data_IF_689905395232
#
_entry.id   IF_689905395232
#
_cell.length_a   1.000
_cell.length_b   1.000
_cell.length_c   1.000
_cell.angle_alpha   90.00
_cell.angle_beta   90.00
_cell.angle_gamma   90.00
#
_symmetry.space_group_name_H-M   'P 1'
#
loop_
_entity.id
_entity.type
_entity.pdbx_description
1 polymer ?
#
# COMPACT_ATOMS: atom_id res chain seq x y z
N UNK A 1 34.07 -5.45 -25.49
CA UNK A 1 33.14 -5.35 -26.17
C UNK A 1 32.31 -6.94 -25.13
N UNK A 2 31.93 -6.40 -23.59
CA UNK A 2 31.29 -7.10 -22.93
C UNK A 2 30.01 -7.42 -22.63
N UNK A 3 28.83 -8.03 -23.15
CA UNK A 3 27.87 -8.11 -22.86
C UNK A 3 27.43 -8.08 -21.87
N UNK A 4 26.50 -6.32 -21.23
CA UNK A 4 25.96 -6.43 -20.11
C UNK A 4 24.67 -7.64 -19.63
N UNK A 5 24.85 -8.08 -18.30
CA UNK A 5 24.19 -9.01 -17.89
C UNK A 5 22.94 -8.59 -17.28
N UNK A 6 21.73 -9.12 -18.28
CA UNK A 6 19.90 -8.44 -18.29
C UNK A 6 20.19 -9.60 -17.03
N UNK A 7 19.93 -8.77 -15.39
CA UNK A 7 19.77 -9.54 -14.27
C UNK A 7 18.19 -9.37 -14.13
N UNK A 8 17.19 -10.42 -15.01
CA UNK A 8 15.61 -10.51 -14.54
C UNK A 8 15.60 -11.02 -13.23
N UNK A 9 15.60 -10.51 -12.29
CA UNK A 9 15.43 -10.94 -10.78
C UNK A 9 14.29 -12.10 -10.80
N UNK A 10 14.16 -13.23 -11.40
CA UNK A 10 13.02 -14.06 -11.17
C UNK A 10 12.91 -14.14 -9.14
N UNK A 11 12.08 -13.71 -9.02
CA UNK A 11 11.96 -14.43 -7.55
C UNK A 11 11.29 -16.44 -7.43
N UNK A 12 12.81 -16.43 -7.03
CA UNK A 12 12.76 -18.10 -6.92
C UNK A 12 11.71 -19.03 -6.24
N UNK A 13 10.98 -19.69 -7.23
CA UNK A 13 9.75 -20.21 -6.62
C UNK A 13 10.35 -21.14 -5.26
N UNK A 14 9.62 -20.81 -3.86
CA UNK A 14 10.32 -22.00 -3.15
C UNK A 14 9.80 -23.17 -2.97
N UNK A 15 11.30 -23.89 -3.15
CA UNK A 15 11.38 -25.19 -2.89
C UNK A 15 10.09 -26.07 -2.27
N UNK A 16 10.23 -26.70 -2.48
CA UNK A 16 8.73 -27.76 -1.57
C UNK A 16 9.34 -27.79 -0.14
N UNK A 17 10.93 -28.02 -0.36
CA UNK A 17 11.24 -27.97 1.38
C UNK A 17 10.84 -26.78 2.02
N UNK A 18 11.11 -25.67 1.62
CA UNK A 18 10.89 -24.52 2.19
C UNK A 18 9.74 -24.04 2.22
N UNK A 19 8.26 -24.33 1.53
CA UNK A 19 6.87 -24.37 1.75
C UNK A 19 6.70 -25.11 3.22
N UNK A 20 7.66 -26.55 3.14
CA UNK A 20 6.95 -27.12 4.18
C UNK A 20 7.98 -26.30 5.66
N UNK A 21 9.25 -26.47 6.07
CA UNK A 21 9.84 -25.32 6.56
C UNK A 21 8.96 -24.67 7.38
N UNK A 22 8.53 -23.55 6.02
CA UNK A 22 7.53 -22.11 6.60
C UNK A 22 5.95 -22.78 7.45
N UNK A 23 5.57 -23.85 6.49
CA UNK A 23 3.97 -24.44 7.08
C UNK A 23 4.22 -24.97 8.64
N UNK A 24 5.05 -25.66 9.05
CA UNK A 24 5.41 -25.95 9.96
C UNK A 24 5.93 -25.39 11.23
N UNK A 25 7.03 -24.23 10.83
CA UNK A 25 7.11 -23.05 11.34
C UNK A 25 6.02 -21.90 11.94
N UNK A 26 4.83 -21.98 11.08
CA UNK A 26 4.06 -21.25 11.44
C UNK A 26 3.11 -21.93 11.83
N UNK A 27 2.62 -23.10 11.88
CA UNK A 27 1.36 -24.29 12.82
C UNK A 27 2.47 -23.93 14.23
N UNK A 28 3.86 -24.13 14.58
CA UNK A 28 4.53 -24.33 16.05
C UNK A 28 4.10 -23.13 16.53
N UNK A 29 4.87 -21.84 15.56
CA UNK A 29 3.97 -20.70 16.26
C UNK A 29 2.74 -20.43 17.01
N UNK A 30 1.94 -20.35 15.79
CA UNK A 30 0.44 -20.78 16.09
C UNK A 30 0.21 -21.63 17.25
N UNK A 31 0.63 -22.52 17.06
CA UNK A 31 -0.16 -23.61 18.23
C UNK A 31 0.97 -22.93 19.58
N UNK A 32 1.99 -22.66 19.75
CA UNK A 32 2.39 -22.13 20.97
C UNK A 32 1.78 -21.10 21.53
N UNK A 33 1.12 -20.15 20.66
CA UNK A 33 0.51 -18.92 20.98
C UNK A 33 -1.04 -19.34 21.64
N UNK A 34 -1.50 -20.55 20.64
CA UNK A 34 -2.95 -20.93 21.52
C UNK A 34 -3.08 -21.45 23.08
N UNK A 35 -1.53 -22.12 22.89
CA UNK A 35 -1.33 -23.05 24.11
C UNK A 35 -1.12 -21.89 25.47
N UNK A 36 -0.43 -20.53 24.85
CA UNK A 36 -0.30 -19.56 25.91
C UNK A 36 -1.61 -19.26 26.70
N UNK A 37 -2.36 -19.15 25.32
CA UNK A 37 -4.24 -18.27 25.59
C UNK A 37 -4.72 -19.56 26.30
N UNK A 38 -4.84 -20.31 26.29
CA UNK A 38 -5.14 -21.87 27.13
C UNK A 38 -4.78 -22.13 28.09
N UNK A 39 -3.91 -21.91 28.77
CA UNK A 39 -2.99 -22.17 30.02
C UNK A 39 -3.22 -21.64 30.69
N UNK A 40 -3.61 -19.78 30.43
CA UNK A 40 -3.24 -18.68 31.18
C UNK A 40 -4.15 -17.74 30.68
N UNK A 41 -5.36 -17.71 30.60
CA UNK A 41 -6.26 -16.84 30.05
C UNK A 41 -6.75 -15.38 30.50
N UNK A 42 -5.92 -14.74 29.93
CA UNK A 42 -6.31 -12.89 30.53
C UNK A 42 -7.11 -12.06 29.41
N UNK A 43 -7.46 -11.31 29.65
CA UNK A 43 -8.40 -10.64 28.58
C UNK A 43 -7.26 -9.69 28.04
N UNK A 44 -6.31 -9.18 28.83
CA UNK A 44 -5.31 -8.48 27.80
C UNK A 44 -4.57 -9.44 26.60
N UNK A 45 -4.42 -10.76 26.57
CA UNK A 45 -3.94 -11.76 25.41
C UNK A 45 -5.05 -11.74 24.29
N UNK A 46 -6.07 -10.81 24.21
CA UNK A 46 -7.57 -10.30 23.54
C UNK A 46 -6.57 -9.66 22.26
N UNK A 47 -5.74 -8.34 22.84
CA UNK A 47 -4.92 -7.29 22.10
C UNK A 47 -4.26 -8.48 20.61
N UNK A 48 -3.43 -9.06 20.71
CA UNK A 48 -3.12 -9.86 19.28
C UNK A 48 -4.30 -10.26 18.69
N UNK A 49 -5.34 -10.86 18.98
CA UNK A 49 -6.39 -10.95 18.43
C UNK A 49 -7.12 -9.72 17.50
N UNK A 50 -7.11 -8.82 18.71
CA UNK A 50 -7.85 -7.43 17.86
C UNK A 50 -6.91 -6.47 16.97
N UNK A 51 -5.64 -6.67 16.66
CA UNK A 51 -4.62 -6.29 15.61
C UNK A 51 -5.06 -7.04 14.43
N UNK A 52 -4.60 -8.21 14.56
CA UNK A 52 -5.33 -9.05 13.44
C UNK A 52 -6.58 -8.21 12.50
N UNK A 53 -7.59 -8.56 13.55
CA UNK A 53 -8.71 -7.93 13.50
C UNK A 53 -8.49 -6.54 13.03
N UNK A 54 -8.40 -5.68 13.21
CA UNK A 54 -8.22 -4.25 12.93
C UNK A 54 -7.47 -4.01 11.35
N UNK A 55 -6.40 -4.88 11.21
CA UNK A 55 -6.03 -4.81 10.17
C UNK A 55 -6.36 -4.56 8.48
N UNK A 56 -7.39 -5.79 8.42
CA UNK A 56 -8.75 -5.21 7.16
C UNK A 56 -9.56 -3.83 6.95
N UNK A 57 -9.93 -3.45 8.15
CA UNK A 57 -10.53 -2.04 8.11
C UNK A 57 -9.71 -0.67 7.74
N UNK A 58 -8.72 -1.38 8.47
CA UNK A 58 -7.56 0.05 8.77
C UNK A 58 -6.84 -0.34 7.34
N UNK A 59 -6.31 -1.43 6.57
CA UNK A 59 -5.99 -1.11 5.15
C UNK A 59 -7.33 -0.51 4.54
N UNK A 60 -8.17 -1.14 4.16
CA UNK A 60 -9.13 -0.13 3.81
C UNK A 60 -9.21 1.27 3.76
N UNK A 61 -8.79 1.69 4.87
CA UNK A 61 -9.37 3.20 5.25
C UNK A 61 -8.24 3.91 4.98
N UNK A 62 -6.40 2.86 4.63
CA UNK A 62 -5.51 3.49 4.51
C UNK A 62 -5.66 3.83 2.53
N UNK A 63 -6.11 2.98 2.06
CA UNK A 63 -6.26 3.36 0.82
C UNK A 63 -7.20 3.87 0.26
N UNK A 64 -8.36 4.55 0.96
CA UNK A 64 -9.28 5.59 1.08
C UNK A 64 -8.72 6.66 1.28
N UNK A 65 -7.77 6.57 1.90
CA UNK A 65 -6.57 7.70 2.17
C UNK A 65 -5.95 8.83 0.91
N UNK A 66 -5.27 7.19 0.00
CA UNK A 66 -5.09 7.94 -1.13
C UNK A 66 -5.45 8.51 -1.97
N UNK A 67 -6.98 7.57 -2.15
CA UNK A 67 -7.66 7.65 -3.37
C UNK A 67 -8.60 8.96 -3.04
N UNK A 68 -8.80 9.45 -1.84
CA UNK A 68 -9.66 10.32 -1.57
C UNK A 68 -8.79 12.06 -1.79
N UNK A 69 -7.45 11.75 -0.88
CA UNK A 69 -6.08 12.86 -1.71
C UNK A 69 -6.21 12.75 -3.20
N UNK A 70 -5.57 11.72 -3.77
CA UNK A 70 -5.51 12.04 -5.21
C UNK A 70 -6.74 12.26 -5.74
N UNK A 71 -8.06 12.50 -5.60
CA UNK A 71 -8.99 12.79 -6.13
C UNK A 71 -9.46 14.27 -5.31
N UNK A 72 -8.67 14.88 -4.58
CA UNK A 72 -8.94 16.14 -4.05
C UNK A 72 -7.55 17.34 -4.53
N UNK A 73 -6.66 16.74 -5.20
CA UNK A 73 -5.18 17.22 -5.07
C UNK A 73 -5.47 16.98 -7.06
N UNK A 74 -6.43 16.58 -7.88
CA UNK A 74 -6.60 16.74 -9.24
C UNK A 74 -6.03 15.36 -9.91
N UNK A 75 -5.58 14.36 -9.28
CA UNK A 75 -6.05 13.15 -10.05
C UNK A 75 -6.64 12.47 -10.81
N UNK A 76 -6.98 11.44 -11.14
CA UNK A 76 -7.56 10.61 -12.26
C UNK A 76 -6.94 9.17 -11.29
N UNK A 77 -8.34 8.75 -10.37
CA UNK A 77 -8.34 7.53 -9.69
C UNK A 77 -8.87 6.50 -10.07
N UNK A 78 -8.10 5.52 -10.55
CA UNK A 78 -8.86 4.27 -11.85
C UNK A 78 -8.72 2.60 -11.45
N UNK A 79 -7.80 2.65 -10.23
CA UNK A 79 -7.82 1.32 -9.58
C UNK A 79 -7.77 1.22 -7.98
N UNK A 80 -8.60 0.51 -7.65
CA UNK A 80 -7.96 0.32 -5.61
C UNK A 80 -8.02 -0.80 -5.65
N UNK A 81 -6.55 -1.33 -5.41
CA UNK A 81 -6.60 -2.68 -5.04
C UNK A 81 -6.57 -3.11 -3.36
N UNK A 82 -7.17 -4.08 -3.08
CA UNK A 82 -7.60 -4.28 -1.75
C UNK A 82 -6.79 -6.11 -1.03
N UNK A 83 -5.60 -6.19 -0.63
CA UNK A 83 -4.79 -7.32 -0.67
C UNK A 83 -4.06 -7.89 -1.89
N UNK A 84 -3.67 -8.91 -2.19
CA UNK A 84 -2.47 -9.19 -3.21
C UNK A 84 -3.10 -11.21 -3.15
N UNK A 85 -2.37 -11.16 -4.01
CA UNK A 85 -2.64 -12.64 -4.85
C UNK A 85 -3.98 -12.70 -5.49
N UNK A 86 -4.65 -13.72 -5.39
CA UNK A 86 -5.86 -14.53 -6.32
C UNK A 86 -6.73 -13.07 -6.27
N UNK A 87 -7.13 -12.23 -7.37
CA UNK A 87 -8.48 -12.10 -7.50
C UNK A 87 -9.93 -12.46 -6.64
N UNK A 88 -10.42 -12.23 -5.63
CA UNK A 88 -11.43 -12.50 -5.36
C UNK A 88 -12.82 -11.66 -6.03
N UNK A 89 -12.96 -10.49 -5.58
CA UNK A 89 -14.20 -10.05 -6.41
C UNK A 89 -13.56 -9.02 -7.22
N UNK A 90 -14.19 -8.29 -7.76
CA UNK A 90 -14.02 -7.17 -8.89
C UNK A 90 -15.21 -6.41 -8.93
N UNK A 91 -15.06 -5.06 -8.35
CA UNK A 91 -16.77 -4.11 -8.39
C UNK A 91 -15.91 -3.03 -9.47
N UNK A 92 -17.15 -2.62 -10.57
CA UNK A 92 -17.06 -1.59 -11.26
C UNK A 92 -17.78 -0.67 -11.39
N UNK A 93 -17.11 0.42 -10.89
CA UNK A 93 -17.81 1.87 -11.22
C UNK A 93 -17.57 2.72 -11.69
N UNK A 94 -18.20 3.69 -13.01
CA UNK A 94 -18.11 4.52 -13.41
C UNK A 94 -16.65 5.40 -13.32
N UNK A 95 -15.63 5.03 -14.05
CA UNK A 95 -14.43 5.57 -14.29
C UNK A 95 -13.20 5.31 -12.91
N UNK A 96 -13.23 4.22 -12.74
CA UNK A 96 -12.41 3.46 -11.41
C UNK A 96 -13.53 1.68 -11.42
N UNK A 97 -11.90 0.72 -10.66
CA UNK A 97 -12.73 -0.16 -10.28
C UNK A 97 -11.87 -0.69 -9.17
N UNK A 98 -12.64 -1.46 -8.36
CA UNK A 98 -12.31 -2.23 -7.01
C UNK A 98 -11.75 -3.45 -6.94
N UNK A 99 -10.31 -3.80 -7.10
CA UNK A 99 -10.51 -5.30 -6.66
C UNK A 99 -10.57 -5.37 -5.24
N UNK A 100 -10.64 -7.03 -5.01
CA UNK A 100 -10.62 -7.68 -3.67
C UNK A 100 -9.61 -9.03 -3.87
N UNK A 101 -8.58 -8.90 -3.49
CA UNK A 101 -7.78 -10.39 -2.97
C UNK A 101 -7.49 -10.84 -1.96
N UNK A 102 -7.80 -12.29 -2.08
CA UNK A 102 -7.53 -13.38 -1.18
C UNK A 102 -6.83 -13.17 -0.26
N UNK A 103 -5.58 -11.84 0.29
CA UNK A 103 -4.85 -11.84 1.30
C UNK A 103 -4.82 -10.24 1.36
N UNK A 104 -5.52 -9.64 2.43
CA UNK A 104 -5.54 -8.36 2.78
C UNK A 104 -4.55 -7.74 3.33
N UNK A 105 -3.32 -7.98 3.38
CA UNK A 105 -1.43 -7.67 3.69
C UNK A 105 -1.23 -6.48 3.19
N UNK A 106 -1.67 -6.05 1.90
CA UNK A 106 -1.14 -4.81 1.15
C UNK A 106 -2.27 -4.49 0.33
N UNK A 107 -2.11 -2.97 -0.17
CA UNK A 107 -3.27 -2.49 -1.01
C UNK A 107 -2.18 -1.65 -1.93
N UNK A 108 -2.87 -0.91 -2.83
CA UNK A 108 -2.60 0.28 -3.88
C UNK A 108 -3.50 0.92 -4.44
N UNK A 109 -3.38 2.39 -4.96
CA UNK A 109 -4.21 3.24 -5.61
C UNK A 109 -3.50 3.33 -6.73
N UNK A 110 -4.25 3.32 -7.72
CA UNK A 110 -3.68 3.45 -9.28
C UNK A 110 -3.97 4.92 -9.30
N UNK A 111 -3.71 5.72 -9.70
CA UNK A 111 -3.83 7.12 -9.80
C UNK A 111 -3.05 7.65 -10.88
N UNK A 112 -3.39 8.50 -12.23
CA UNK A 112 -2.59 9.54 -12.97
C UNK A 112 -3.06 10.98 -12.59
N UNK A 113 -2.29 11.86 -12.47
CA UNK A 113 -1.95 13.19 -12.29
C UNK A 113 -2.55 13.63 -13.92
N UNK A 114 -3.16 14.66 -14.11
CA UNK A 114 -4.12 15.37 -15.06
C UNK A 114 -3.39 16.77 -15.47
N UNK A 115 -2.58 16.75 -14.41
CA UNK A 115 -1.57 18.38 -14.94
C UNK A 115 -0.16 18.30 -14.13
N UNK A 116 0.85 18.69 -14.54
CA UNK A 116 2.52 18.66 -14.28
C UNK A 116 2.87 19.71 -13.12
N UNK A 117 1.36 20.50 -12.96
CA UNK A 117 1.65 21.98 -12.19
C UNK A 117 2.12 21.71 -10.37
N UNK A 118 2.86 21.36 -10.07
CA UNK A 118 3.58 21.10 -8.29
C UNK A 118 2.71 19.32 -8.39
N UNK A 119 3.26 18.94 -9.51
CA UNK A 119 2.89 17.31 -9.61
C UNK A 119 4.03 16.62 -8.65
N UNK A 120 4.65 16.73 -8.12
CA UNK A 120 6.04 16.39 -7.18
C UNK A 120 5.23 16.06 -5.79
N UNK A 121 4.95 17.25 -5.31
CA UNK A 121 4.44 17.68 -3.53
C UNK A 121 3.20 17.19 -4.02
N UNK A 122 2.09 17.16 -4.91
CA UNK A 122 1.02 16.56 -5.09
C UNK A 122 0.93 15.32 -4.64
N UNK A 123 2.22 14.57 -5.77
CA UNK A 123 2.48 12.73 -5.50
C UNK A 123 2.73 12.40 -3.96
N UNK A 124 3.53 13.17 -3.57
CA UNK A 124 4.10 13.13 -2.33
C UNK A 124 2.83 13.14 -1.25
N UNK A 125 2.49 14.41 -1.11
CA UNK A 125 0.87 14.18 -0.80
C UNK A 125 -0.06 13.04 -0.93
N UNK A 126 -0.63 12.65 -1.84
CA UNK A 126 -1.00 11.41 -2.25
C UNK A 126 -0.48 10.17 -1.28
N UNK A 127 0.75 10.24 -1.32
CA UNK A 127 1.66 8.67 -0.71
C UNK A 127 1.44 9.13 0.46
N UNK A 128 2.05 10.26 1.47
CA UNK A 128 1.56 10.50 2.52
C UNK A 128 -0.04 10.45 3.31
N UNK A 129 -0.92 10.51 2.23
CA UNK A 129 -2.02 10.20 2.57
C UNK A 129 -2.53 8.78 3.48
N UNK A 130 -2.04 8.04 2.91
CA UNK A 130 -2.31 6.40 3.79
C UNK A 130 -1.96 6.39 5.21
N UNK A 131 -0.64 6.56 5.30
CA UNK A 131 -0.52 6.56 6.62
C UNK A 131 -0.74 7.53 7.45
N UNK A 132 -1.24 8.70 6.83
CA UNK A 132 -1.68 9.81 7.51
C UNK A 132 -3.00 9.30 7.89
N UNK A 133 -3.62 8.85 7.32
CA UNK A 133 -5.14 7.65 8.02
C UNK A 133 -5.05 7.45 9.03
N UNK A 134 -4.32 6.42 8.67
CA UNK A 134 -3.84 5.97 10.20
C UNK A 134 -3.59 6.42 11.13
N UNK A 135 -2.19 7.67 11.03
CA UNK A 135 -1.87 7.89 12.07
C UNK A 135 -3.58 9.54 12.98
N UNK A 136 -4.24 9.66 11.65
CA UNK A 136 -5.68 10.24 12.17
C UNK A 136 -6.01 9.05 12.93
N UNK A 137 -6.44 7.84 12.84
CA UNK A 137 -7.19 7.20 14.02
C UNK A 137 -6.27 6.73 14.72
N UNK A 138 -5.28 6.65 14.91
CA UNK A 138 -4.31 6.49 16.27
C UNK A 138 -4.72 7.97 17.25
N UNK A 139 -4.39 8.80 16.99
CA UNK A 139 -5.02 10.19 17.43
C UNK A 139 -6.33 10.20 18.13
N UNK A 140 -7.47 9.99 16.76
CA UNK A 140 -8.45 9.97 17.71
C UNK A 140 -8.86 9.13 18.72
N UNK A 141 -8.44 8.02 18.69
CA UNK A 141 -8.44 6.94 19.86
C UNK A 141 -7.13 7.87 20.99
N UNK A 142 -6.20 8.21 21.16
CA UNK A 142 -5.64 8.75 22.03
C UNK A 142 -6.39 9.88 22.60
N UNK A 143 -7.20 11.07 21.65
CA UNK A 143 -7.94 11.53 22.22
C UNK A 143 -9.25 10.85 23.17
N UNK A 144 -9.80 9.83 22.47
CA UNK A 144 -10.80 9.10 22.85
C UNK A 144 -10.88 8.46 24.32
N UNK A 145 -9.36 7.93 24.86
CA UNK A 145 -9.34 7.30 25.69
C UNK A 145 -8.23 8.19 27.01
N UNK A 146 -7.70 9.04 26.34
CA UNK A 146 -6.43 9.90 27.33
C UNK A 146 -5.75 9.46 26.79
N UNK A 147 -4.33 10.32 27.07
CA UNK A 147 -2.78 9.26 27.50
C UNK A 147 -2.39 7.81 28.45
N UNK A 148 -3.25 8.54 29.80
CA UNK A 148 -2.54 7.76 30.79
C UNK A 148 -3.33 6.29 30.55
N UNK A 149 -4.83 6.43 30.15
CA UNK A 149 -5.00 4.52 29.94
C UNK A 149 -4.39 3.85 28.48
N UNK A 150 -4.40 4.79 27.37
CA UNK A 150 -3.62 4.51 26.29
C UNK A 150 -2.23 3.90 26.78
N UNK A 151 -1.55 4.23 27.29
CA UNK A 151 0.19 3.29 27.55
C UNK A 151 -0.05 2.81 29.17
N UNK A 152 -1.39 2.50 29.83
CA UNK A 152 -1.78 2.13 31.03
C UNK A 152 -2.06 0.14 30.62
N UNK A 153 -1.84 -0.65 31.00
CA UNK A 153 -2.07 -1.86 30.70
C UNK A 153 -3.81 -1.92 32.04
N UNK A 154 -4.67 -2.30 30.95
CA UNK A 154 -6.31 -2.36 31.20
C UNK A 154 -6.71 -3.90 31.33
N UNK A 155 -7.63 -4.14 32.38
CA UNK A 155 -8.57 -5.45 31.92
C UNK A 155 -9.94 -5.33 31.52
N UNK A 156 -10.29 -3.96 31.07
CA UNK A 156 -11.03 -3.18 30.34
C UNK A 156 -11.45 -3.82 29.05
N UNK A 157 -12.28 -4.59 28.84
CA UNK A 157 -12.09 -4.95 27.48
C UNK A 157 -12.10 -3.63 26.52
N UNK A 158 -13.07 -2.75 26.16
CA UNK A 158 -13.48 -1.69 25.59
C UNK A 158 -11.84 -0.79 25.60
N UNK A 159 -11.11 -0.72 26.63
CA UNK A 159 -9.97 -0.04 26.97
C UNK A 159 -9.16 -1.10 25.94
N UNK A 160 -8.80 -2.36 25.91
CA UNK A 160 -8.12 -3.07 25.53
C UNK A 160 -8.48 -2.94 23.94
N UNK A 161 -9.62 -3.12 23.41
CA UNK A 161 -9.62 -2.96 22.03
C UNK A 161 -9.53 -1.62 21.26
N UNK A 162 -10.01 -0.25 22.05
CA UNK A 162 -9.14 0.75 21.47
C UNK A 162 -7.42 0.70 21.42
N UNK A 163 -7.11 0.47 22.45
CA UNK A 163 -5.66 0.34 22.59
C UNK A 163 -5.03 -0.07 21.53
N UNK A 164 -5.58 -1.73 21.11
CA UNK A 164 -5.12 -2.45 19.80
C UNK A 164 -5.41 -2.01 18.90
N UNK A 165 -6.70 -1.09 18.64
CA UNK A 165 -6.85 -0.28 17.36
C UNK A 165 -5.48 1.00 17.01
N UNK A 166 -5.66 1.67 18.48
CA UNK A 166 -4.17 2.38 18.15
C UNK A 166 -2.89 1.63 17.31
N UNK A 167 -2.48 0.86 18.69
CA UNK A 167 -1.36 -0.10 17.96
C UNK A 167 -1.51 -0.68 16.64
N UNK A 168 -2.24 -1.24 16.14
CA UNK A 168 -2.45 -1.91 14.71
C UNK A 168 -1.93 -0.68 13.99
N UNK A 169 -2.90 0.97 13.89
CA UNK A 169 -2.99 2.09 12.84
C UNK A 169 -1.81 2.95 13.15
N UNK A 170 -0.51 2.73 14.30
CA UNK A 170 0.83 3.12 14.34
C UNK A 170 1.69 2.42 13.55
N UNK A 171 1.30 0.77 14.10
CA UNK A 171 2.24 -0.05 13.37
C UNK A 171 2.14 0.18 11.84
N UNK A 172 1.17 -0.13 10.96
CA UNK A 172 0.73 0.35 9.62
C UNK A 172 1.13 1.60 9.36
N UNK A 173 1.01 2.47 9.88
CA UNK A 173 1.30 3.80 9.26
C UNK A 173 2.95 3.85 9.26
N UNK A 174 3.15 3.51 10.46
CA UNK A 174 4.68 3.16 10.23
C UNK A 174 5.55 2.48 9.83
N UNK A 175 5.30 1.51 9.34
CA UNK A 175 6.01 0.43 8.13
C UNK A 175 5.68 0.94 7.10
N UNK A 176 4.29 1.60 6.24
CA UNK A 176 4.22 2.05 5.50
C UNK A 176 5.00 3.48 5.24
N UNK A 177 5.57 3.91 5.73
CA UNK A 177 6.38 5.08 5.80
C UNK A 177 8.02 4.72 5.64
N UNK A 178 7.92 3.44 6.17
CA UNK A 178 9.65 2.98 5.26
C UNK A 178 10.08 3.21 4.20
N UNK A 179 11.06 3.34 3.75
CA UNK A 179 11.98 3.90 2.40
C UNK A 179 12.44 2.74 2.01
N UNK A 180 11.18 1.40 2.09
CA UNK A 180 11.92 0.07 1.24
C UNK A 180 11.16 -0.33 0.03
N UNK A 181 11.66 -0.17 -1.08
CA UNK A 181 11.35 -0.53 -2.26
C UNK A 181 10.90 -2.03 -2.53
N UNK A 182 9.41 -2.27 -2.69
CA UNK A 182 8.56 -3.44 -3.04
C UNK A 182 9.70 -4.71 -4.03
N UNK A 183 9.39 -5.76 -3.40
CA UNK A 183 10.80 -6.79 -4.37
C UNK A 183 9.68 -7.45 -5.70
N UNK A 184 7.98 -6.96 -5.78
CA UNK A 184 7.16 -7.65 -6.64
C UNK A 184 7.74 -7.40 -8.13
N UNK A 185 8.39 -7.75 -8.82
CA UNK A 185 8.18 -7.18 -10.41
C UNK A 185 6.30 -7.19 -11.08
N UNK A 186 5.60 -7.81 -10.30
CA UNK A 186 4.63 -7.88 -11.40
C UNK A 186 3.53 -7.09 -10.33
N UNK A 187 3.48 -6.50 -9.50
CA UNK A 187 2.86 -5.83 -8.34
C UNK A 187 3.81 -4.53 -8.03
N UNK A 188 3.97 -3.34 -9.10
CA UNK A 188 4.72 -2.63 -8.59
C UNK A 188 4.20 -1.63 -7.27
N UNK A 189 4.04 -2.31 -6.14
CA UNK A 189 3.39 -1.85 -4.79
C UNK A 189 4.66 -1.40 -4.03
N UNK A 190 5.29 0.02 -4.09
CA UNK A 190 6.01 0.54 -3.47
C UNK A 190 5.75 0.54 -2.25
N UNK A 191 5.88 0.43 -1.52
CA UNK A 191 6.21 0.87 0.33
C UNK A 191 5.67 3.32 0.41
N UNK A 192 4.88 3.59 0.77
CA UNK A 192 4.56 4.86 0.64
C UNK A 192 6.10 5.72 1.18
N UNK A 193 6.87 5.43 1.92
CA UNK A 193 7.78 6.31 2.28
C UNK A 193 8.73 5.89 1.17
N UNK A 194 8.78 5.03 0.54
CA UNK A 194 9.97 5.25 -1.00
C UNK A 194 9.09 5.80 -2.10
N UNK A 195 7.59 6.31 -2.12
CA UNK A 195 7.02 6.89 -3.18
C UNK A 195 6.94 8.43 -2.49
N UNK A 196 6.82 8.49 -1.52
CA UNK A 196 7.30 9.73 -1.12
C UNK A 196 8.74 10.19 -1.27
N UNK A 197 9.41 9.82 -1.51
CA UNK A 197 11.27 10.05 -1.70
C UNK A 197 10.78 10.09 -3.11
N UNK A 198 10.51 9.34 -3.67
CA UNK A 198 10.37 9.10 -5.60
C UNK A 198 9.95 9.82 -6.12
N UNK A 199 8.48 10.81 -5.36
CA UNK A 199 8.00 11.89 -5.97
C UNK A 199 9.00 13.00 -5.93
N UNK A 200 9.70 13.04 -5.12
CA UNK A 200 10.56 14.87 -5.52
C UNK A 200 11.36 14.09 -6.56
N UNK A 201 12.24 12.76 -6.34
CA UNK A 201 13.30 12.50 -7.38
C UNK A 201 13.10 12.26 -8.62
N UNK A 202 11.61 11.61 -8.83
CA UNK A 202 11.20 11.74 -10.08
C UNK A 202 10.53 12.74 -11.23
N UNK A 203 11.68 13.01 -12.37
CA UNK A 203 11.22 14.00 -13.74
C UNK A 203 9.66 14.10 -13.92
N UNK A 204 9.70 15.12 -14.39
CA UNK A 204 7.99 15.57 -14.98
C UNK A 204 7.84 14.86 -15.79
N UNK A 205 8.82 14.62 -16.73
CA UNK A 205 9.01 13.62 -17.70
C UNK A 205 8.46 12.24 -17.74
N UNK A 206 8.26 11.70 -16.31
CA UNK A 206 7.83 10.29 -15.89
C UNK A 206 6.55 10.63 -15.41
N UNK A 207 5.99 11.78 -15.09
CA UNK A 207 4.28 12.31 -15.00
C UNK A 207 3.76 12.75 -16.61
N UNK A 208 4.64 13.49 -17.26
CA UNK A 208 3.98 13.63 -18.46
C UNK A 208 3.57 12.06 -19.29
N UNK A 209 4.27 11.24 -19.14
CA UNK A 209 4.13 9.86 -20.00
C UNK A 209 3.33 9.28 -18.97
N UNK A 210 2.72 9.49 -18.00
CA UNK A 210 1.56 8.70 -17.17
C UNK A 210 0.15 9.71 -17.70
N UNK A 211 0.59 10.59 -18.12
CA UNK A 211 -0.89 11.61 -18.39
C UNK A 211 -0.98 11.31 -20.04
N UNK A 212 0.21 11.39 -20.95
CA UNK A 212 -0.01 10.94 -22.15
C UNK A 212 -0.31 9.50 -22.39
N UNK A 213 -0.02 8.77 -21.41
CA UNK A 213 -0.76 7.29 -21.61
C UNK A 213 -1.74 6.78 -21.35
N UNK A 214 -2.67 7.88 -20.28
CA UNK A 214 -3.90 7.71 -20.03
C UNK A 214 -4.93 8.86 -21.33
N UNK A 215 -4.19 9.71 -21.90
CA UNK A 215 -4.97 10.09 -22.94
C UNK A 215 -5.07 9.50 -24.18
N UNK A 216 -3.75 9.14 -24.29
CA UNK A 216 -4.28 7.54 -25.46
C UNK A 216 -5.14 6.64 -25.51
N UNK A 217 -4.98 5.55 -24.16
CA UNK A 217 -5.17 4.81 -23.49
C UNK A 217 -6.65 4.62 -22.99
N UNK A 218 -7.01 6.04 -22.26
CA UNK A 218 -8.27 6.20 -21.42
C UNK A 218 -8.18 5.37 -19.83
N UNK A 219 -9.10 4.74 -19.63
CA UNK A 219 -9.58 3.85 -18.18
C UNK A 219 -8.75 2.60 -18.50
N UNK A 220 -8.31 2.15 -19.50
CA UNK A 220 -7.08 0.50 -20.02
C UNK A 220 -5.94 0.71 -19.42
N UNK A 221 -5.96 2.05 -19.01
CA UNK A 221 -4.20 2.16 -18.76
C UNK A 221 -4.62 1.23 -17.16
N UNK A 222 -5.24 1.91 -16.53
CA UNK A 222 -5.28 0.51 -15.18
C UNK A 222 -5.74 -0.94 -15.07
N UNK A 223 -6.17 -1.37 -16.55
CA UNK A 223 -6.74 -2.76 -16.75
C UNK A 223 -5.35 -3.60 -16.92
N UNK A 224 -3.67 -3.14 -16.86
CA UNK A 224 -2.84 -3.55 -17.11
C UNK A 224 -2.29 -4.51 -15.76
N UNK A 225 -1.36 -5.20 -15.79
CA UNK A 225 -0.32 -5.71 -14.59
C UNK A 225 0.42 -4.57 -14.65
N UNK A 226 0.67 -3.93 -12.77
CA UNK A 226 1.64 -2.87 -13.03
C UNK A 226 2.66 -2.53 -13.61
N UNK A 227 3.26 -3.71 -13.59
CA UNK A 227 4.67 -4.14 -14.51
C UNK A 227 4.62 -3.31 -16.09
N UNK A 228 3.58 -3.42 -16.64
CA UNK A 228 3.01 -3.25 -17.79
C UNK A 228 3.57 -2.11 -18.11
N UNK A 229 3.35 -0.64 -17.20
CA UNK A 229 2.91 0.57 -17.43
C UNK A 229 4.22 1.25 -17.71
N UNK A 230 5.38 0.49 -17.17
CA UNK A 230 6.46 0.92 -17.06
C UNK A 230 7.78 0.28 -18.41
N UNK A 231 7.32 -0.72 -18.65
CA UNK A 231 8.38 -1.68 -19.55
C UNK A 231 8.14 -1.19 -21.00
N UNK A 232 7.38 -0.65 -21.52
CA UNK A 232 6.89 -0.61 -23.17
C UNK A 232 7.19 0.78 -23.28
N UNK A 233 7.61 1.55 -22.68
CA UNK A 233 8.36 2.74 -23.18
C UNK A 233 9.39 3.75 -22.58
N UNK A 234 10.92 3.38 -23.03
CA UNK A 234 11.66 4.17 -22.90
C UNK A 234 11.67 5.60 -23.85
N UNK A 235 11.08 6.48 -23.04
CA UNK A 235 11.22 7.74 -23.86
C UNK A 235 12.17 7.82 -24.78
N UNK A 236 12.05 8.03 -26.20
CA UNK A 236 13.32 8.84 -26.99
C UNK A 236 13.54 10.09 -26.41
N UNK A 237 14.84 10.15 -25.91
CA UNK A 237 15.45 11.03 -26.06
C UNK A 237 15.41 12.33 -27.10
N UNK A 238 14.86 12.14 -27.96
CA UNK A 238 14.97 13.00 -29.06
C UNK A 238 13.70 13.42 -29.34
N UNK A 239 12.33 12.86 -28.72
CA UNK A 239 11.02 13.40 -28.80
C UNK A 239 10.91 14.49 -27.66
N UNK A 240 10.99 14.25 -26.66
CA UNK A 240 10.76 15.19 -25.81
C UNK A 240 10.90 17.01 -25.74
N UNK A 241 11.82 17.36 -26.51
CA UNK A 241 12.22 18.89 -26.42
C UNK A 241 11.17 19.07 -27.71
N UNK A 242 10.45 18.41 -28.34
CA UNK A 242 9.66 18.87 -29.27
C UNK A 242 8.48 19.15 -28.85
N UNK A 243 7.68 18.27 -27.69
CA UNK A 243 6.85 18.74 -27.10
C UNK A 243 6.39 20.45 -27.00
N UNK A 244 7.90 20.54 -26.24
CA UNK A 244 7.51 21.92 -25.36
C UNK A 244 7.41 23.26 -25.85
N UNK A 245 7.13 23.00 -26.94
CA UNK A 245 6.88 24.60 -27.48
C UNK A 245 5.21 24.99 -28.19
N UNK A 246 4.46 23.86 -27.27
CA UNK A 246 3.18 24.40 -27.55
C UNK A 246 2.42 24.12 -26.00
N UNK A 247 2.92 24.86 -25.44
CA UNK A 247 1.82 25.14 -24.19
C UNK A 247 2.45 26.50 -23.40
#
# INVERSE_FOLDING_TARGET
MDPLMSGSSSSRPLTPGEKWTTAILLVLVLSLFSVDIAIDFSVIKLSALFIILFWVPLLVTHEAGHAIMARLLGFHVGRITLGTGRLWKRIERPGYFIEIRALPVMGFVAHVPRHLRSVRLRSAAVSASGPGADFAVATIVLFALGPDKLFSSSSDLWTILLQSLAIAATAQGTLNLLPVPSFDPREQTTFDGANIVLAFTRPDSYYASMIDSFRENGSRVFEGDPGDFLQDRKPDPEEWWKQGRRL
#
